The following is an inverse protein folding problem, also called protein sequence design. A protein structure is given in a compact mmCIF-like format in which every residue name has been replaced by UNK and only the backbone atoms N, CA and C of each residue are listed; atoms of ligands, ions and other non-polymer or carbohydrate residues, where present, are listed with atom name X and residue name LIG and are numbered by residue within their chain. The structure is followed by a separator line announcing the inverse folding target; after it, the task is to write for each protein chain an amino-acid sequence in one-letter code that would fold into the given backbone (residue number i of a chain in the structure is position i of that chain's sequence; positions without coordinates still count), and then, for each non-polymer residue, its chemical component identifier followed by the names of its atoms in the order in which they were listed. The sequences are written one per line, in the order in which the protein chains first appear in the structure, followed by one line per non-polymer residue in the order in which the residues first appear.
data_IF_560219447555
#
_entry.id   IF_560219447555
#
_cell.length_a   1.000
_cell.length_b   1.000
_cell.length_c   1.000
_cell.angle_alpha   90.00
_cell.angle_beta   90.00
_cell.angle_gamma   90.00
#
_symmetry.space_group_name_H-M   'P 1'
#
loop_
_entity.id
_entity.type
_entity.pdbx_description
1 polymer ?
#
# COMPACT_ATOMS: atom_id res chain seq x y z
N UNK A 1 -35.91 -4.37 13.32
CA UNK A 1 -35.46 -5.53 13.77
C UNK A 1 -35.12 -5.89 12.03
N UNK A 2 -33.87 -5.77 12.49
CA UNK A 2 -32.80 -7.06 11.35
C UNK A 2 -32.75 -6.46 9.41
N UNK A 3 -32.20 -5.12 9.57
CA UNK A 3 -31.36 -5.03 8.16
C UNK A 3 -30.11 -6.09 7.91
N UNK A 4 -30.41 -7.18 7.98
CA UNK A 4 -29.97 -8.26 7.85
C UNK A 4 -29.40 -8.40 6.34
N UNK A 5 -28.70 -7.59 5.68
CA UNK A 5 -28.43 -8.03 4.72
C UNK A 5 -29.07 -8.91 3.50
N UNK A 6 -29.06 -7.33 2.76
CA UNK A 6 -30.18 -7.68 1.33
C UNK A 6 -28.86 -8.47 -0.03
N UNK A 7 -28.93 -9.83 -0.13
CA UNK A 7 -27.89 -10.69 -0.60
C UNK A 7 -28.07 -9.90 -1.93
N UNK A 8 -28.99 -9.16 -2.84
CA UNK A 8 -29.05 -9.08 -3.99
C UNK A 8 -27.93 -7.77 -4.56
N UNK A 9 -27.85 -7.36 -3.18
CA UNK A 9 -26.52 -5.78 -3.32
C UNK A 9 -25.23 -6.70 -3.67
N UNK A 10 -25.10 -7.97 -3.63
CA UNK A 10 -23.98 -8.93 -4.14
C UNK A 10 -23.87 -9.29 -5.35
N UNK A 11 -25.04 -9.58 -5.99
CA UNK A 11 -25.32 -10.44 -7.38
C UNK A 11 -25.20 -9.33 -8.22
N UNK A 12 -25.82 -8.33 -8.03
CA UNK A 12 -26.11 -7.21 -9.13
C UNK A 12 -25.85 -5.64 -7.98
N UNK A 13 -24.29 -5.71 -7.93
CA UNK A 13 -23.37 -3.96 -7.22
C UNK A 13 -24.34 -3.12 -8.08
N UNK A 14 -25.25 -1.93 -7.66
CA UNK A 14 -25.55 -0.90 -8.14
C UNK A 14 -24.29 -0.72 -9.23
N UNK A 15 -24.06 -0.45 -10.43
CA UNK A 15 -23.06 0.30 -11.60
C UNK A 15 -22.17 1.10 -10.47
N UNK A 16 -20.96 0.93 -10.61
CA UNK A 16 -19.93 2.53 -10.24
C UNK A 16 -20.54 3.55 -11.83
N UNK A 17 -21.21 4.17 -11.64
CA UNK A 17 -21.83 5.06 -12.82
C UNK A 17 -20.59 6.08 -12.70
N UNK A 18 -19.79 5.60 -13.71
CA UNK A 18 -18.80 6.34 -13.97
C UNK A 18 -18.63 7.42 -13.94
N UNK A 19 -18.04 8.35 -13.06
CA UNK A 19 -18.16 9.91 -13.30
C UNK A 19 -19.37 10.91 -13.15
N UNK A 20 -20.28 10.89 -12.15
CA UNK A 20 -21.65 11.41 -11.71
C UNK A 20 -22.87 10.97 -12.02
N UNK A 21 -22.89 10.44 -10.57
CA UNK A 21 -24.89 10.77 -9.90
C UNK A 21 -24.33 11.21 -8.63
N UNK A 22 -24.70 12.54 -8.16
CA UNK A 22 -24.96 13.20 -7.06
C UNK A 22 -25.69 12.30 -6.31
N UNK A 23 -26.14 11.25 -5.44
CA UNK A 23 -27.07 11.00 -4.37
C UNK A 23 -26.57 12.28 -3.10
N UNK A 24 -27.19 13.14 -2.97
CA UNK A 24 -27.52 13.78 -1.88
C UNK A 24 -27.21 13.05 -0.11
N UNK A 25 -26.15 12.82 0.03
CA UNK A 25 -25.65 12.70 1.48
C UNK A 25 -24.82 13.08 1.02
N UNK A 26 -24.00 13.59 1.56
CA UNK A 26 -22.63 14.18 1.64
C UNK A 26 -21.88 13.14 2.58
N UNK A 27 -22.30 12.50 2.95
CA UNK A 27 -21.95 11.24 4.02
C UNK A 27 -21.76 10.03 3.39
N UNK A 28 -21.73 9.75 2.57
CA UNK A 28 -21.15 8.46 1.68
C UNK A 28 -19.67 8.58 0.73
N UNK A 29 -19.91 9.87 0.33
CA UNK A 29 -18.27 9.97 -0.69
C UNK A 29 -17.28 10.52 0.49
N UNK A 30 -17.68 10.93 1.46
CA UNK A 30 -16.38 11.07 2.39
C UNK A 30 -16.10 9.83 3.42
N UNK A 31 -17.14 8.67 2.97
CA UNK A 31 -16.50 7.33 4.11
C UNK A 31 -15.86 6.84 3.12
N UNK A 32 -16.02 6.71 1.84
CA UNK A 32 -15.59 5.97 0.72
C UNK A 32 -13.96 6.65 0.34
N UNK A 33 -14.05 8.25 0.27
CA UNK A 33 -12.52 8.57 0.26
C UNK A 33 -11.91 8.72 1.55
N UNK A 34 -12.36 8.89 2.66
CA UNK A 34 -11.89 8.19 4.12
C UNK A 34 -11.17 6.90 4.58
N UNK A 35 -12.13 5.95 3.84
CA UNK A 35 -11.18 4.61 4.10
C UNK A 35 -10.27 4.27 2.76
N UNK A 36 -10.55 5.31 1.57
CA UNK A 36 -9.74 4.96 0.67
C UNK A 36 -8.07 5.52 0.93
N UNK A 37 -8.04 6.77 2.17
CA UNK A 37 -7.05 7.57 2.58
C UNK A 37 -6.34 6.74 3.54
N UNK A 38 -7.27 6.13 4.58
CA UNK A 38 -6.51 5.20 5.64
C UNK A 38 -6.00 4.34 5.10
N UNK A 39 -6.47 3.35 4.17
CA UNK A 39 -6.05 2.44 3.41
C UNK A 39 -4.80 2.76 2.43
N UNK A 40 -4.29 3.38 1.70
CA UNK A 40 -3.25 3.93 1.19
C UNK A 40 -2.34 4.42 1.61
N UNK A 41 -2.68 5.17 2.99
CA UNK A 41 -1.52 5.47 4.31
C UNK A 41 -0.84 4.07 4.64
N UNK A 42 -1.77 3.40 4.84
CA UNK A 42 -1.22 1.77 5.65
C UNK A 42 -0.05 1.08 4.38
N UNK A 43 -0.75 1.15 3.70
CA UNK A 43 -0.11 0.43 2.28
C UNK A 43 1.51 1.09 1.87
N UNK A 44 1.39 2.47 2.18
CA UNK A 44 2.42 3.13 2.18
C UNK A 44 3.49 2.79 2.69
N UNK A 45 2.98 3.08 4.18
CA UNK A 45 3.85 3.05 5.36
C UNK A 45 4.05 1.43 5.36
N UNK A 46 3.45 0.26 5.12
CA UNK A 46 4.20 -1.23 5.36
C UNK A 46 4.84 -0.89 4.14
N UNK A 47 4.72 -0.52 3.08
CA UNK A 47 5.45 -0.63 1.91
C UNK A 47 6.90 0.19 2.16
N UNK A 48 6.87 1.18 2.54
CA UNK A 48 8.47 2.27 2.99
C UNK A 48 8.76 1.13 4.59
N UNK A 49 8.49 1.02 5.04
CA UNK A 49 9.13 -0.21 6.43
C UNK A 49 9.52 -1.46 5.87
N UNK A 50 8.80 -2.02 5.15
CA UNK A 50 9.14 -3.62 4.60
C UNK A 50 9.73 -3.20 3.65
N UNK A 51 9.82 -2.66 2.70
CA UNK A 51 11.12 -2.09 1.53
C UNK A 51 12.30 -2.11 2.38
N UNK A 52 12.22 -0.94 3.23
CA UNK A 52 13.28 -0.65 3.45
C UNK A 52 14.21 -1.71 4.45
N UNK A 53 13.40 -2.68 5.09
CA UNK A 53 13.60 -3.72 6.15
C UNK A 53 14.79 -4.96 4.55
N UNK A 54 13.95 -5.15 3.56
CA UNK A 54 14.59 -5.69 2.56
C UNK A 54 15.77 -4.89 1.89
N UNK A 55 15.43 -3.85 1.30
CA UNK A 55 16.44 -2.68 0.68
C UNK A 55 18.31 -3.01 1.12
N UNK A 56 17.43 -2.72 3.36
CA UNK A 56 19.10 -2.88 3.93
C UNK A 56 19.62 -3.74 3.97
N UNK A 57 19.53 -5.14 3.54
CA UNK A 57 19.66 -6.47 2.89
C UNK A 57 20.04 -7.56 4.53
N UNK A 58 19.21 -6.28 6.07
CA UNK A 58 19.37 -7.23 7.06
C UNK A 58 19.01 -8.67 6.95
N UNK A 59 17.82 -9.33 6.27
CA UNK A 59 17.45 -10.66 6.01
C UNK A 59 18.12 -11.73 5.71
N UNK A 60 19.32 -11.00 4.74
CA UNK A 60 20.58 -12.03 4.89
C UNK A 60 21.87 -11.53 5.51
N UNK A 61 21.81 -10.88 6.57
CA UNK A 61 22.80 -10.47 6.99
C UNK A 61 23.62 -11.71 7.82
N UNK A 62 25.38 -11.75 8.10
CA UNK A 62 25.35 -13.55 8.28
C UNK A 62 24.78 -13.34 10.06
N UNK A 63 24.09 -14.16 10.07
CA UNK A 63 23.67 -14.58 11.59
C UNK A 63 24.84 -14.99 12.32
N UNK A 64 26.03 -16.03 11.41
CA UNK A 64 26.49 -16.83 12.73
C UNK A 64 27.74 -16.12 12.40
N UNK A 65 28.76 -15.70 13.39
CA UNK A 65 29.69 -15.02 13.19
C UNK A 65 31.04 -15.76 12.65
N UNK A 66 30.62 -17.21 13.16
CA UNK A 66 31.70 -17.85 12.54
C UNK A 66 31.71 -18.29 11.35
N UNK A 67 30.37 -18.30 10.44
CA UNK A 67 30.50 -19.12 8.88
C UNK A 67 31.79 -18.18 8.14
N UNK A 68 32.62 -19.17 7.21
CA UNK A 68 33.32 -18.41 6.47
C UNK A 68 32.56 -18.12 5.82
N UNK A 69 33.04 -16.94 4.82
CA UNK A 69 32.38 -16.87 3.62
C UNK A 69 32.22 -17.56 2.38
N UNK A 70 32.60 -18.67 2.42
CA UNK A 70 31.84 -19.54 1.05
C UNK A 70 31.00 -20.17 1.92
N UNK A 71 31.29 -20.43 3.20
CA UNK A 71 28.92 -21.32 3.44
C UNK A 71 28.31 -20.52 3.73
N UNK A 72 28.47 -19.13 3.83
CA UNK A 72 27.27 -17.80 3.69
C UNK A 72 27.17 -17.69 2.37
N UNK A 73 28.06 -17.41 1.31
CA UNK A 73 27.59 -17.66 0.06
C UNK A 73 26.97 -18.47 -0.99
N UNK A 74 27.63 -19.63 -0.14
CA UNK A 74 26.71 -21.25 -0.22
C UNK A 74 25.14 -21.12 -0.07
N UNK A 75 24.41 -20.37 1.43
CA UNK A 75 23.33 -20.46 2.14
C UNK A 75 22.49 -19.14 1.06
N UNK A 76 23.10 -18.12 0.91
CA UNK A 76 22.70 -16.82 0.47
C UNK A 76 23.78 -16.70 -0.52
N UNK A 77 23.60 -16.97 -1.77
CA UNK A 77 24.02 -16.93 -3.03
C UNK A 77 23.96 -15.05 -3.38
N UNK A 78 24.89 -14.99 -4.52
CA UNK A 78 24.91 -13.04 -4.80
C UNK A 78 23.61 -12.66 -5.23
N UNK A 79 22.87 -13.83 -6.11
CA UNK A 79 21.98 -13.03 -6.95
C UNK A 79 21.00 -12.88 -6.13
N UNK A 80 20.54 -13.42 -5.01
CA UNK A 80 19.55 -14.13 -4.27
C UNK A 80 19.61 -12.62 -3.04
N UNK A 81 20.62 -11.82 -2.77
CA UNK A 81 20.65 -11.14 -2.04
C UNK A 81 20.35 -10.01 -3.30
N UNK A 82 20.99 -9.84 -4.61
CA UNK A 82 20.75 -8.71 -5.36
C UNK A 82 19.06 -8.42 -5.63
N UNK A 83 18.42 -9.71 -5.51
CA UNK A 83 17.27 -9.55 -6.11
C UNK A 83 16.26 -9.11 -5.00
N UNK A 84 16.53 -9.68 -3.70
CA UNK A 84 15.63 -9.03 -2.62
C UNK A 84 15.91 -7.98 -2.11
N UNK A 85 17.35 -7.29 -2.43
CA UNK A 85 17.35 -5.70 -2.53
C UNK A 85 16.75 -4.98 -3.05
N UNK A 86 16.77 -5.17 -4.75
CA UNK A 86 16.29 -4.62 -5.81
C UNK A 86 14.50 -4.68 -5.70
N UNK A 87 13.82 -5.56 -5.24
CA UNK A 87 12.55 -5.96 -4.60
C UNK A 87 12.18 -4.89 -3.80
N UNK A 88 13.06 -4.77 -2.55
CA UNK A 88 12.73 -3.89 -1.15
C UNK A 88 13.07 -2.40 -2.09
N UNK A 89 13.80 -1.99 -2.71
CA UNK A 89 13.66 -0.96 -3.30
C UNK A 89 12.82 -0.92 -4.68
N UNK A 90 12.37 -1.27 -5.29
CA UNK A 90 10.85 -1.27 -6.00
C UNK A 90 9.33 -0.94 -5.05
N UNK A 91 9.45 -1.84 -3.89
CA UNK A 91 8.12 -1.80 -2.93
C UNK A 91 8.29 -0.33 -1.74
N UNK A 92 10.07 0.61 -1.66
CA UNK A 92 9.82 1.95 -1.55
C UNK A 92 9.34 2.57 -2.15
N UNK A 93 10.02 2.84 -3.42
CA UNK A 93 9.81 3.67 -4.38
C UNK A 93 7.85 3.42 -4.56
N UNK A 94 7.13 2.28 -4.98
CA UNK A 94 6.15 2.21 -4.58
C UNK A 94 5.32 2.68 -3.65
N UNK A 95 5.92 2.43 -2.36
CA UNK A 95 5.45 3.68 -1.29
C UNK A 95 5.35 4.63 -1.08
N UNK A 96 6.34 5.42 -1.94
CA UNK A 96 6.71 6.79 -1.95
C UNK A 96 5.88 7.32 -3.22
N UNK A 97 5.44 6.63 -4.34
CA UNK A 97 4.39 6.80 -5.19
C UNK A 97 2.84 6.86 -5.13
N UNK A 98 2.36 5.66 -4.03
CA UNK A 98 1.38 6.14 -3.44
C UNK A 98 1.43 6.83 -2.13
N UNK A 99 2.33 7.24 -1.37
CA UNK A 99 2.17 8.11 -0.32
C UNK A 99 1.89 9.84 -1.26
N UNK A 100 2.84 9.47 -2.36
CA UNK A 100 2.41 10.79 -2.93
C UNK A 100 0.79 11.67 -3.65
N UNK A 101 0.12 10.35 -4.04
CA UNK A 101 -0.89 10.50 -4.38
C UNK A 101 -2.13 10.59 -3.54
N UNK A 102 -2.05 9.81 -2.12
CA UNK A 102 -2.63 10.52 -0.71
C UNK A 102 -2.84 11.47 -0.56
N UNK A 103 -0.97 12.26 -0.31
CA UNK A 103 -0.84 13.74 -0.04
C UNK A 103 -1.61 14.49 -1.16
N UNK A 104 -1.53 14.26 -2.47
CA UNK A 104 -2.09 15.16 -3.48
C UNK A 104 -3.80 15.33 -2.85
N UNK A 105 -4.56 14.06 -2.87
CA UNK A 105 -5.90 13.43 -2.26
C UNK A 105 -6.43 14.69 -1.29
N UNK A 106 -5.55 14.16 0.11
CA UNK A 106 -5.56 15.13 1.11
C UNK A 106 -5.58 16.71 1.01
N UNK A 107 -4.76 17.10 0.45
CA UNK A 107 -4.88 18.70 -0.35
C UNK A 107 -6.33 18.71 -1.05
N UNK A 108 -6.41 17.77 -1.77
CA UNK A 108 -7.82 18.55 -2.28
C UNK A 108 -9.13 18.46 -1.51
N UNK A 109 -9.12 17.42 -0.42
CA UNK A 109 -9.99 17.89 0.55
C UNK A 109 -10.10 19.25 1.32
N UNK A 110 -9.00 19.74 1.81
CA UNK A 110 -8.49 20.33 2.73
C UNK A 110 -8.81 22.52 2.06
N UNK A 111 -8.51 21.95 0.66
CA UNK A 111 -8.78 22.74 -0.04
C UNK A 111 -10.07 22.87 -1.63
N UNK A 112 -11.17 22.96 -1.19
CA UNK A 112 -12.31 23.03 -1.82
C UNK A 112 -12.46 23.86 -3.16
N UNK A 113 -11.69 25.45 -2.51
CA UNK A 113 -11.89 26.75 -3.40
C UNK A 113 -11.34 26.73 -4.94
N UNK A 114 -10.59 25.85 -5.47
CA UNK A 114 -9.62 25.68 -6.75
C UNK A 114 -10.62 24.88 -8.09
N UNK A 115 -11.53 24.73 -8.11
CA UNK A 115 -12.00 24.05 -9.68
C UNK A 115 -12.94 24.53 -9.64
#
# INVERSE_FOLDING_TARGET
MSDRSNILKIFNPPKPNGIGEQNNNNQDKSKVDEDCIGCNAFSSLFSLVGGSYLLSGYPTRKSNPQWTEQQYNKIHPKWWRTSLRSVGGLVVFFGLYRAVETYQLWRKLENPISQ
#
